data_IF_754525844391
#
_entry.id   IF_754525844391
#
_cell.length_a   1.000
_cell.length_b   1.000
_cell.length_c   1.000
_cell.angle_alpha   90.00
_cell.angle_beta   90.00
_cell.angle_gamma   90.00
#
_symmetry.space_group_name_H-M   'P 1'
#
loop_
_entity.id
_entity.type
_entity.pdbx_description
1 polymer ?
#
# COMPACT_ATOMS: atom_id res chain seq x y z
N UNK A 1 2.43 22.54 -7.05
CA UNK A 1 0.93 22.23 -7.95
C UNK A 1 0.35 21.24 -6.29
N UNK A 2 -1.11 21.86 -5.87
CA UNK A 2 -1.28 20.96 -4.96
C UNK A 2 -2.42 19.82 -6.03
N UNK A 3 -2.12 19.09 -5.27
CA UNK A 3 -3.17 17.46 -6.15
C UNK A 3 -3.81 17.12 -5.09
N UNK A 4 -5.38 17.34 -5.65
CA UNK A 4 -6.35 17.65 -4.03
C UNK A 4 -6.71 15.85 -4.90
N UNK A 5 -6.58 15.22 -3.96
CA UNK A 5 -7.23 13.58 -4.16
C UNK A 5 -9.15 13.77 -3.58
N UNK A 6 -9.59 13.55 -5.10
CA UNK A 6 -10.79 12.93 -4.61
C UNK A 6 -10.66 11.66 -3.91
N UNK A 7 -10.68 11.98 -2.31
CA UNK A 7 -11.35 10.91 -1.90
C UNK A 7 -13.09 10.88 -2.08
N UNK A 8 -13.70 10.14 -2.82
CA UNK A 8 -15.07 9.57 -2.91
C UNK A 8 -15.63 9.89 -1.75
N UNK A 9 -17.03 10.69 -1.36
CA UNK A 9 -17.10 11.03 -0.16
C UNK A 9 -17.69 10.15 0.57
N UNK A 10 -16.45 9.76 1.45
CA UNK A 10 -16.73 9.20 2.54
C UNK A 10 -16.44 10.13 3.79
N UNK A 11 -17.07 10.39 5.16
CA UNK A 11 -17.21 11.41 6.13
C UNK A 11 -15.40 10.73 6.57
N UNK A 12 -15.74 9.15 6.49
CA UNK A 12 -14.30 8.76 7.46
C UNK A 12 -12.98 9.22 7.33
N UNK A 13 -12.83 9.65 6.48
CA UNK A 13 -12.11 9.90 5.46
C UNK A 13 -11.10 11.21 5.88
N UNK A 14 -12.24 12.17 6.39
CA UNK A 14 -12.04 13.72 7.01
C UNK A 14 -11.42 13.38 8.19
N UNK A 15 -10.31 14.97 8.18
CA UNK A 15 -9.48 15.08 9.32
C UNK A 15 -10.12 16.64 9.77
N UNK A 16 -10.50 16.42 11.30
CA UNK A 16 -10.72 18.36 11.38
C UNK A 16 -9.85 19.45 10.89
N UNK A 17 -9.77 20.09 10.95
CA UNK A 17 -9.04 20.92 10.05
C UNK A 17 -8.92 22.14 11.57
N UNK A 18 -7.88 22.84 11.22
CA UNK A 18 -7.04 23.93 12.47
C UNK A 18 -8.65 25.08 12.86
N UNK A 19 -10.03 25.23 11.64
CA UNK A 19 -10.89 26.25 11.48
C UNK A 19 -12.27 25.20 11.72
N UNK A 20 -11.88 24.42 12.38
CA UNK A 20 -13.60 23.45 12.49
C UNK A 20 -13.98 22.89 11.19
N UNK A 21 -13.21 23.31 9.58
CA UNK A 21 -13.63 22.53 8.04
C UNK A 21 -12.99 21.42 8.46
N UNK A 22 -13.98 20.23 8.18
CA UNK A 22 -13.35 18.84 7.66
C UNK A 22 -12.35 18.90 6.08
N UNK A 23 -11.08 18.74 6.10
CA UNK A 23 -10.07 18.51 5.29
C UNK A 23 -9.95 16.46 5.13
N UNK A 24 -10.18 16.45 3.59
CA UNK A 24 -10.14 15.14 3.28
C UNK A 24 -8.68 14.69 3.93
N UNK A 25 -8.06 13.39 4.03
CA UNK A 25 -7.04 12.84 4.01
C UNK A 25 -5.91 13.18 3.20
N UNK A 26 -4.90 13.72 3.17
CA UNK A 26 -4.28 13.59 2.19
C UNK A 26 -3.21 12.73 1.90
N UNK A 27 -2.61 11.79 0.70
CA UNK A 27 -1.35 11.00 0.67
C UNK A 27 -0.84 11.85 -0.31
N UNK A 28 0.69 10.90 -0.22
CA UNK A 28 1.79 11.21 -1.30
C UNK A 28 1.96 10.12 -1.98
N UNK A 29 0.80 9.19 -2.21
CA UNK A 29 1.63 7.59 -2.65
C UNK A 29 0.87 7.50 -4.07
N UNK A 30 -0.50 7.48 -4.22
CA UNK A 30 -1.46 7.14 -5.10
C UNK A 30 -1.94 8.15 -5.29
N UNK A 31 -2.41 8.70 -6.48
CA UNK A 31 -3.70 9.70 -7.43
C UNK A 31 -4.63 9.21 -8.55
N UNK A 32 -5.71 9.44 -8.05
CA UNK A 32 -6.81 8.93 -8.80
C UNK A 32 -7.32 10.13 -9.38
N UNK A 33 -7.31 10.15 -10.75
CA UNK A 33 -8.72 11.16 -11.68
C UNK A 33 -9.17 10.08 -12.24
N UNK A 34 -10.28 10.78 -13.39
CA UNK A 34 -11.06 9.68 -14.10
C UNK A 34 -10.04 9.58 -15.51
N UNK A 35 -10.22 7.94 -15.58
CA UNK A 35 -9.54 7.27 -15.88
C UNK A 35 -7.64 7.18 -15.62
N UNK A 36 -7.57 7.99 -14.97
CA UNK A 36 -5.99 7.58 -14.29
C UNK A 36 -5.97 7.36 -12.77
N UNK A 37 -5.04 6.41 -13.01
CA UNK A 37 -4.11 6.13 -11.62
C UNK A 37 -2.96 5.99 -11.44
N UNK A 38 -1.86 7.10 -11.10
CA UNK A 38 -0.91 7.38 -10.42
C UNK A 38 -0.40 6.86 -9.48
N UNK A 39 0.74 5.98 -8.81
CA UNK A 39 1.40 5.88 -8.09
C UNK A 39 2.81 6.31 -7.75
N UNK A 40 3.39 6.90 -7.25
CA UNK A 40 4.60 7.89 -6.68
C UNK A 40 5.19 7.87 -8.03
N UNK A 41 4.17 8.79 -8.64
CA UNK A 41 4.41 9.31 -10.06
C UNK A 41 4.36 8.42 -11.42
N UNK A 42 4.50 7.05 -11.17
CA UNK A 42 4.70 6.13 -12.38
C UNK A 42 2.88 5.40 -12.80
N UNK A 43 2.50 5.32 -13.78
CA UNK A 43 1.14 5.31 -13.87
C UNK A 43 0.64 3.78 -13.30
N UNK A 44 -0.03 3.62 -13.27
CA UNK A 44 -0.71 2.09 -12.66
C UNK A 44 -0.62 0.86 -13.90
N UNK A 45 -0.89 1.22 -14.87
CA UNK A 45 -0.72 0.34 -16.16
C UNK A 45 0.67 0.02 -16.75
N UNK A 46 1.38 0.93 -16.55
CA UNK A 46 3.40 1.09 -15.97
C UNK A 46 3.48 -0.15 -14.96
N UNK A 47 3.14 0.19 -14.01
CA UNK A 47 3.31 -0.85 -12.59
C UNK A 47 3.00 -2.26 -13.15
N UNK A 48 1.52 -2.88 -13.80
CA UNK A 48 1.35 -3.87 -14.17
C UNK A 48 2.10 -4.66 -15.19
N UNK A 49 2.63 -3.61 -16.01
CA UNK A 49 3.16 -4.66 -17.26
C UNK A 49 4.16 -4.37 -16.84
N UNK A 50 5.30 -3.70 -16.58
CA UNK A 50 6.96 -3.83 -15.94
C UNK A 50 7.63 -3.84 -14.88
N UNK A 51 6.96 -4.19 -13.72
CA UNK A 51 7.51 -3.87 -11.96
C UNK A 51 7.33 -5.42 -11.89
N UNK A 52 8.53 -6.32 -11.52
CA UNK A 52 7.95 -7.34 -10.29
C UNK A 52 7.43 -6.96 -8.99
N UNK A 53 6.82 -8.13 -8.35
CA UNK A 53 6.23 -7.81 -7.11
C UNK A 53 6.93 -6.87 -6.15
N UNK A 54 8.28 -7.61 -6.06
CA UNK A 54 9.61 -6.62 -4.95
C UNK A 54 9.82 -5.39 -5.39
N UNK A 55 10.08 -4.98 -6.73
CA UNK A 55 9.95 -3.80 -7.22
C UNK A 55 9.00 -2.24 -7.00
N UNK A 56 7.49 -3.51 -7.20
CA UNK A 56 6.20 -2.34 -6.63
C UNK A 56 6.22 -2.70 -5.51
N UNK A 57 6.75 -3.17 -4.32
CA UNK A 57 6.58 -2.92 -2.71
C UNK A 57 7.73 -1.68 -2.72
N UNK A 58 8.74 -1.81 -3.32
CA UNK A 58 9.77 -1.16 -2.84
C UNK A 58 9.32 0.37 -2.86
N UNK A 59 8.24 0.24 -4.68
CA UNK A 59 8.13 1.73 -5.15
C UNK A 59 7.07 2.28 -4.08
N UNK A 60 6.62 1.27 -3.38
CA UNK A 60 5.27 1.71 -2.87
C UNK A 60 5.38 2.83 -1.18
N UNK A 61 6.61 1.66 -0.40
CA UNK A 61 7.16 1.99 0.72
C UNK A 61 7.93 3.33 0.34
N UNK A 62 9.24 3.23 -0.41
CA UNK A 62 10.12 4.17 -0.77
C UNK A 62 10.40 5.10 -1.81
N UNK A 63 9.18 5.16 -2.87
CA UNK A 63 8.88 5.92 -3.62
C UNK A 63 9.94 6.15 -4.79
N UNK A 64 10.79 5.48 -5.26
CA UNK A 64 11.26 5.22 -6.20
C UNK A 64 11.09 3.65 -7.02
N UNK A 65 12.22 3.49 -8.26
CA UNK A 65 11.99 2.25 -8.57
C UNK A 65 13.57 1.96 -7.98
N UNK A 66 13.80 0.64 -7.49
CA UNK A 66 15.18 0.09 -6.75
C UNK A 66 15.96 -0.04 -7.98
N UNK A 67 17.05 -0.12 -7.85
CA UNK A 67 18.39 -0.93 -8.10
C UNK A 67 18.18 -2.16 -8.42
N UNK A 68 18.39 -3.00 -9.20
CA UNK A 68 18.51 -4.62 -9.13
C UNK A 68 18.82 -5.37 -7.96
N UNK A 69 20.46 -4.73 -7.70
CA UNK A 69 20.69 -5.40 -6.34
C UNK A 69 19.28 -5.39 -4.70
N UNK A 70 18.63 -3.47 -4.77
CA UNK A 70 18.01 -3.88 -4.19
C UNK A 70 16.53 -4.51 -4.36
N UNK A 71 16.12 -4.73 -5.96
CA UNK A 71 15.40 -5.91 -5.95
C UNK A 71 15.33 -6.98 -5.13
N UNK A 72 16.75 -7.12 -5.90
CA UNK A 72 16.61 -8.84 -5.72
C UNK A 72 17.03 -9.22 -3.88
N UNK A 73 17.79 -8.06 -3.60
CA UNK A 73 17.54 -8.50 -1.93
C UNK A 73 16.39 -7.84 -1.41
N UNK A 74 15.62 -7.16 -1.28
CA UNK A 74 14.06 -7.03 -1.34
C UNK A 74 13.09 -8.67 -1.34
N UNK A 75 13.26 -9.11 -2.74
CA UNK A 75 13.20 -10.29 -3.00
C UNK A 75 13.54 -11.26 -1.69
N UNK A 76 14.77 -11.49 -2.00
CA UNK A 76 15.32 -12.22 -0.88
C UNK A 76 14.96 -12.65 0.34
N UNK A 77 14.63 -11.61 1.22
CA UNK A 77 13.75 -10.80 2.04
C UNK A 77 12.44 -10.97 2.45
N UNK A 78 11.56 -10.91 1.40
CA UNK A 78 10.15 -11.02 1.24
C UNK A 78 9.55 -12.93 1.33
N UNK A 79 10.80 -13.61 0.78
CA UNK A 79 10.83 -15.00 0.23
C UNK A 79 11.30 -15.64 1.74
N UNK A 80 12.31 -15.24 2.23
CA UNK A 80 12.94 -15.64 3.67
C UNK A 80 11.73 -15.39 4.85
N UNK A 81 10.84 -14.45 4.53
CA UNK A 81 9.86 -13.96 5.46
C UNK A 81 8.49 -14.51 5.35
N UNK A 82 8.24 -15.60 4.23
CA UNK A 82 6.83 -16.14 4.40
C UNK A 82 6.31 -17.07 5.46
N UNK A 83 7.24 -17.82 6.00
CA UNK A 83 6.61 -18.16 7.31
C UNK A 83 7.89 -18.21 8.00
N UNK A 84 7.98 -18.20 9.19
CA UNK A 84 8.64 -18.57 10.60
C UNK A 84 8.19 -19.69 11.42
N UNK A 85 7.38 -20.49 10.99
CA UNK A 85 6.37 -21.39 12.09
C UNK A 85 4.81 -20.97 12.70
N UNK A 86 4.36 -22.05 12.99
CA UNK A 86 3.57 -21.60 14.06
C UNK A 86 3.35 -21.36 15.57
N UNK A 87 4.43 -21.41 16.02
CA UNK A 87 4.25 -20.65 17.62
C UNK A 87 4.56 -19.11 17.64
N UNK A 88 4.85 -18.21 16.20
CA UNK A 88 4.19 -17.14 15.75
C UNK A 88 3.00 -16.67 16.52
N UNK A 89 3.03 -15.18 18.00
CA UNK A 89 1.89 -14.86 18.43
C UNK A 89 0.80 -14.40 16.69
N UNK A 90 1.11 -13.58 16.16
CA UNK A 90 0.19 -13.64 14.85
C UNK A 90 -0.08 -14.63 14.01
N UNK A 91 0.70 -15.85 13.88
CA UNK A 91 0.23 -17.09 13.58
C UNK A 91 -0.90 -17.38 14.20
N UNK A 92 -0.97 -17.70 15.73
CA UNK A 92 -1.29 -18.45 16.62
C UNK A 92 -2.62 -17.16 16.44
N UNK A 93 -2.37 -15.96 16.47
CA UNK A 93 -4.44 -14.51 16.30
C UNK A 93 -4.96 -14.96 15.32
N UNK A 94 -4.42 -15.53 13.86
CA UNK A 94 -4.81 -15.85 12.78
C UNK A 94 -5.83 -17.15 12.87
N UNK A 95 -4.70 -18.65 12.99
CA UNK A 95 -5.56 -19.36 13.52
C UNK A 95 -6.84 -19.26 14.11
N UNK A 96 -6.50 -18.70 15.57
CA UNK A 96 -7.72 -18.54 16.07
C UNK A 96 -8.66 -17.55 15.50
N UNK A 97 -8.26 -16.41 14.78
CA UNK A 97 -9.62 -15.99 14.12
C UNK A 97 -10.04 -16.74 13.31
N UNK A 98 -9.48 -17.40 12.49
CA UNK A 98 -10.06 -19.02 11.44
C UNK A 98 -11.21 -19.26 12.15
N UNK A 99 -10.21 -19.87 13.58
CA UNK A 99 -10.66 -20.95 13.98
C UNK A 99 -12.91 -20.59 14.62
N UNK A 100 -12.83 -19.57 15.03
CA UNK A 100 -13.76 -18.63 15.00
C UNK A 100 -15.26 -17.97 13.99
N UNK A 101 -14.42 -18.86 12.71
CA UNK A 101 -15.20 -17.73 11.50
C UNK A 101 -15.48 -16.76 11.15
N UNK A 102 -14.00 -16.14 10.99
CA UNK A 102 -13.98 -14.87 10.43
C UNK A 102 -14.80 -14.61 9.03
N UNK A 103 -15.73 -13.85 8.47
CA UNK A 103 -16.12 -14.13 7.36
C UNK A 103 -15.27 -14.22 6.52
N UNK A 104 -15.03 -15.24 5.38
CA UNK A 104 -14.83 -15.11 3.70
C UNK A 104 -16.66 -14.65 3.33
#
# INVERSE_FOLDING_TARGET
MLRIFLGFENKKTLKEGRNGMLKPWQSFITEIDRDKLITRGVDQEEILRTYRYEEMIYLFVLGKRPAEVESEMLRAVIISHCSHGITGQSTLAVRMGVDCGPAL
#
